data_IF_067824754816
#
_entry.id   IF_067824754816
#
_cell.length_a   1.000
_cell.length_b   1.000
_cell.length_c   1.000
_cell.angle_alpha   90.00
_cell.angle_beta   90.00
_cell.angle_gamma   90.00
#
_symmetry.space_group_name_H-M   'P 1'
#
loop_
_entity.id
_entity.type
_entity.pdbx_description
1 polymer ?
#
# COMPACT_ATOMS: atom_id res chain seq x y z
N UNK A 1 11.59 -5.17 12.60
CA UNK A 1 10.34 -5.06 12.57
C UNK A 1 9.50 -6.26 12.53
N UNK A 2 9.64 -7.87 12.10
CA UNK A 2 8.66 -9.11 12.73
C UNK A 2 9.17 -9.33 13.84
N UNK A 3 10.21 -9.01 14.66
CA UNK A 3 10.41 -9.70 15.97
C UNK A 3 10.50 -11.04 15.71
N UNK A 4 11.46 -11.98 15.04
CA UNK A 4 11.48 -12.80 14.42
C UNK A 4 12.72 -13.46 14.29
N UNK A 5 13.76 -13.80 14.66
CA UNK A 5 15.17 -14.15 14.19
C UNK A 5 14.76 -14.98 13.18
N UNK A 6 15.28 -15.55 12.44
CA UNK A 6 15.46 -15.86 10.94
C UNK A 6 14.27 -15.82 9.94
N UNK A 7 13.42 -14.90 10.36
CA UNK A 7 12.47 -14.43 9.52
C UNK A 7 12.34 -14.06 8.02
N UNK A 8 13.48 -13.83 7.85
CA UNK A 8 13.91 -13.11 6.65
C UNK A 8 14.54 -14.81 5.48
N UNK A 9 14.81 -15.54 6.24
CA UNK A 9 15.40 -16.66 5.89
C UNK A 9 14.33 -17.77 5.32
N UNK A 10 13.42 -17.68 6.40
CA UNK A 10 12.07 -18.46 6.34
C UNK A 10 11.38 -18.24 5.21
N UNK A 11 11.00 -16.86 4.54
CA UNK A 11 10.45 -16.14 4.12
C UNK A 11 11.07 -16.58 2.40
N UNK A 12 12.26 -16.25 2.61
CA UNK A 12 13.11 -16.63 1.33
C UNK A 12 13.33 -18.10 1.01
N UNK A 13 13.38 -18.91 1.51
CA UNK A 13 13.10 -19.80 1.16
C UNK A 13 11.80 -20.65 0.76
N UNK A 14 10.71 -20.08 1.11
CA UNK A 14 9.27 -20.15 0.72
C UNK A 14 9.32 -19.80 -0.55
N UNK A 15 9.62 -18.57 -1.05
CA UNK A 15 9.49 -18.04 -2.12
C UNK A 15 10.12 -18.86 -3.11
N UNK A 16 11.27 -19.25 -2.76
CA UNK A 16 12.26 -20.34 -3.54
C UNK A 16 11.69 -21.50 -4.27
N UNK A 17 10.85 -22.17 -3.29
CA UNK A 17 9.86 -23.18 -3.57
C UNK A 17 8.84 -23.15 -3.84
N UNK A 18 8.50 -22.12 -3.45
CA UNK A 18 6.79 -21.64 -4.56
C UNK A 18 7.58 -21.14 -6.05
N UNK A 19 8.75 -20.63 -6.77
CA UNK A 19 9.39 -20.52 -7.63
C UNK A 19 9.57 -22.10 -8.00
N UNK A 20 10.00 -22.92 -7.20
CA UNK A 20 10.04 -23.88 -7.99
C UNK A 20 8.85 -25.18 -8.29
N UNK A 21 7.88 -24.39 -7.79
CA UNK A 21 6.71 -25.23 -7.36
C UNK A 21 6.27 -24.83 -9.49
N UNK A 22 6.86 -23.54 -10.05
CA UNK A 22 6.59 -23.21 -10.75
C UNK A 22 5.23 -21.84 -10.64
N UNK A 23 4.93 -21.51 -9.44
CA UNK A 23 4.74 -20.00 -9.25
C UNK A 23 5.27 -18.90 -10.25
N UNK A 24 4.88 -17.99 -10.82
CA UNK A 24 5.65 -16.96 -11.13
C UNK A 24 5.19 -15.72 -11.14
N UNK A 25 3.99 -15.46 -10.65
CA UNK A 25 3.62 -14.15 -9.64
C UNK A 25 4.27 -14.03 -8.50
N UNK A 26 5.24 -13.89 -7.94
CA UNK A 26 5.62 -13.96 -6.91
C UNK A 26 6.98 -12.73 -6.45
N UNK A 27 7.06 -12.49 -5.65
CA UNK A 27 7.88 -11.28 -4.62
C UNK A 27 7.69 -10.80 -3.60
N UNK A 28 8.98 -9.65 -3.36
CA UNK A 28 8.99 -9.13 -2.05
C UNK A 28 7.79 -8.18 -2.28
N UNK A 29 7.82 -7.64 -0.95
CA UNK A 29 6.98 -6.72 0.07
C UNK A 29 8.22 -6.00 0.89
N UNK A 30 8.13 -5.38 0.39
CA UNK A 30 8.94 -4.13 1.27
C UNK A 30 8.50 -2.84 2.28
N UNK A 31 7.94 -2.99 3.04
CA UNK A 31 7.53 -1.91 4.14
C UNK A 31 8.52 -0.84 4.49
N UNK A 32 8.83 0.19 4.00
CA UNK A 32 10.19 0.48 4.47
C UNK A 32 9.69 2.10 5.55
N UNK A 33 10.96 1.81 6.82
CA UNK A 33 11.16 2.24 7.95
C UNK A 33 12.30 3.30 7.93
N UNK A 34 12.51 4.20 8.79
CA UNK A 34 13.48 4.33 9.12
C UNK A 34 14.53 3.25 9.91
N UNK A 35 14.64 2.09 9.95
CA UNK A 35 15.65 0.67 10.47
C UNK A 35 15.88 -0.02 9.10
N UNK A 36 15.36 0.13 7.62
CA UNK A 36 15.33 -1.02 6.55
C UNK A 36 15.46 0.24 5.33
N UNK A 37 15.49 1.11 5.42
CA UNK A 37 15.84 2.05 3.96
C UNK A 37 16.69 1.88 3.34
N UNK A 38 17.51 1.28 3.77
CA UNK A 38 19.09 0.58 2.77
C UNK A 38 19.11 -0.76 2.61
N UNK A 39 18.64 -1.63 3.48
CA UNK A 39 17.89 -2.81 2.80
C UNK A 39 17.16 -3.01 1.71
N UNK A 40 16.09 -1.66 1.42
CA UNK A 40 15.43 -1.77 0.20
C UNK A 40 16.02 -1.84 -1.08
N UNK A 41 17.05 -1.36 -1.16
CA UNK A 41 17.85 -1.12 -2.27
C UNK A 41 18.70 -2.66 -2.98
N UNK A 42 19.26 -3.20 -1.68
CA UNK A 42 19.78 -5.04 -2.09
C UNK A 42 18.62 -5.77 -1.80
N UNK A 43 17.47 -5.43 -1.18
CA UNK A 43 16.48 -6.54 -1.54
C UNK A 43 15.81 -6.42 -2.76
N UNK A 44 15.86 -5.27 -3.66
CA UNK A 44 15.36 -5.21 -4.92
C UNK A 44 16.43 -5.43 -5.67
N UNK A 45 17.90 -5.59 -5.82
CA UNK A 45 18.94 -5.91 -6.31
C UNK A 45 18.40 -8.06 -6.53
N UNK A 46 18.10 -8.05 -5.18
CA UNK A 46 17.94 -9.97 -4.63
C UNK A 46 16.59 -10.20 -5.77
N UNK A 47 15.41 -9.49 -5.94
CA UNK A 47 14.33 -10.11 -5.82
C UNK A 47 14.66 -9.95 -7.86
N UNK A 48 15.11 -8.94 -8.18
CA UNK A 48 15.80 -8.74 -10.15
C UNK A 48 16.48 -10.15 -10.24
N UNK A 49 18.10 -10.72 -9.35
CA UNK A 49 18.58 -11.46 -9.59
C UNK A 49 18.11 -13.16 -9.51
N UNK A 50 17.11 -13.25 -8.32
CA UNK A 50 16.05 -14.03 -8.18
C UNK A 50 14.75 -14.31 -9.35
N UNK A 51 14.48 -13.28 -10.91
CA UNK A 51 13.33 -12.90 -11.34
C UNK A 51 12.29 -12.85 -10.59
N UNK A 52 11.83 -12.19 -10.14
CA UNK A 52 10.72 -12.03 -8.67
C UNK A 52 10.43 -10.68 -8.90
N UNK A 53 8.97 -10.50 -8.40
CA UNK A 53 8.26 -8.91 -8.02
C UNK A 53 8.93 -8.01 -6.87
N UNK A 54 8.73 -7.09 -6.84
CA UNK A 54 9.07 -6.22 -6.08
C UNK A 54 8.22 -5.09 -5.93
N UNK A 55 7.59 -4.76 -4.29
CA UNK A 55 6.60 -4.19 -4.13
C UNK A 55 7.00 -3.20 -2.51
N UNK A 56 6.90 -1.93 -2.55
CA UNK A 56 7.53 -0.99 -2.15
C UNK A 56 5.88 -0.75 -0.94
N UNK A 57 6.29 -0.47 0.27
CA UNK A 57 5.43 0.81 1.04
C UNK A 57 5.91 1.22 2.25
N UNK A 58 5.28 3.01 2.52
CA UNK A 58 5.89 3.31 3.33
C UNK A 58 5.04 3.17 4.95
N UNK A 59 5.88 2.86 6.10
CA UNK A 59 5.74 2.74 7.12
C UNK A 59 4.69 3.84 7.61
N UNK A 60 3.21 3.31 8.34
CA UNK A 60 2.48 4.24 8.73
C UNK A 60 1.45 3.47 9.48
N UNK A 61 0.69 4.48 10.14
CA UNK A 61 0.03 3.92 11.29
C UNK A 61 -1.32 3.26 11.00
N UNK A 62 -1.81 2.39 11.58
CA UNK A 62 -2.61 1.54 11.40
C UNK A 62 -3.77 1.37 12.30
N UNK A 63 -5.15 1.63 12.80
CA UNK A 63 -5.95 1.48 13.54
C UNK A 63 -6.21 0.67 13.96
N UNK A 64 -6.20 -1.20 12.87
CA UNK A 64 -6.28 -2.08 13.35
C UNK A 64 -5.22 -2.71 13.99
N UNK A 65 -3.54 -2.30 13.92
CA UNK A 65 -2.94 -2.51 14.20
C UNK A 65 -2.78 -2.14 15.98
N UNK A 66 -3.32 -1.12 15.69
CA UNK A 66 -3.27 -0.24 17.22
C UNK A 66 -2.02 0.61 17.23
N UNK A 67 -1.48 0.95 16.38
CA UNK A 67 -0.40 1.30 15.93
C UNK A 67 -0.14 2.87 15.49
N UNK A 68 -0.07 3.91 16.48
CA UNK A 68 0.15 5.29 16.33
C UNK A 68 1.26 5.68 16.45
N UNK A 69 2.32 5.07 16.25
CA UNK A 69 3.99 5.68 16.57
C UNK A 69 4.76 5.53 15.93
N UNK A 70 3.85 5.23 14.58
CA UNK A 70 4.93 4.27 13.38
C UNK A 70 4.94 5.83 12.25
N UNK A 71 6.03 6.12 12.82
CA UNK A 71 6.79 7.57 12.26
C UNK A 71 8.04 7.51 11.25
N UNK A 72 8.14 7.68 10.64
CA UNK A 72 9.35 8.35 9.46
C UNK A 72 10.01 9.72 9.72
N UNK A 73 10.89 9.37 10.57
CA UNK A 73 11.67 10.60 11.34
C UNK A 73 13.15 11.05 10.32
N UNK A 74 13.87 9.81 9.87
CA UNK A 74 14.95 10.12 9.17
C UNK A 74 13.98 10.34 7.23
N UNK A 75 13.38 11.16 7.56
CA UNK A 75 13.00 11.57 5.81
C UNK A 75 14.02 11.85 4.92
N UNK A 76 14.64 12.22 5.05
CA UNK A 76 15.93 12.81 3.97
C UNK A 76 16.77 11.68 3.73
N UNK A 77 16.80 10.55 4.34
CA UNK A 77 18.08 9.36 3.82
C UNK A 77 16.78 8.49 3.32
N UNK A 78 15.46 8.06 4.09
CA UNK A 78 14.30 7.29 3.23
C UNK A 78 14.17 7.96 2.20
N UNK A 79 13.95 8.93 1.79
CA UNK A 79 13.86 9.97 0.31
C UNK A 79 14.81 9.39 -0.34
N UNK A 80 15.71 9.65 -0.35
CA UNK A 80 17.21 9.57 -1.05
C UNK A 80 16.99 8.04 -1.71
N UNK A 81 16.81 6.62 -0.58
CA UNK A 81 16.76 5.48 -1.03
C UNK A 81 15.85 5.28 -2.19
N UNK A 82 14.74 5.82 -1.79
CA UNK A 82 13.45 5.66 -2.87
C UNK A 82 13.82 6.07 -4.01
N UNK A 83 14.42 7.79 -4.05
CA UNK A 83 14.87 8.34 -5.41
C UNK A 83 15.90 7.28 -6.19
N UNK A 84 16.92 6.78 -5.81
CA UNK A 84 17.88 5.72 -6.06
C UNK A 84 16.94 4.29 -6.37
N UNK A 85 16.23 4.03 -5.72
CA UNK A 85 15.34 2.63 -6.22
C UNK A 85 14.05 3.36 -7.73
N UNK A 86 14.21 4.76 -7.36
CA UNK A 86 12.98 5.05 -8.78
C UNK A 86 14.17 5.19 -9.81
N UNK A 87 15.59 5.63 -9.39
CA UNK A 87 16.19 5.98 -10.86
C UNK A 87 16.26 4.63 -11.75
N UNK A 88 16.56 2.93 -10.63
CA UNK A 88 17.01 1.83 -11.22
C UNK A 88 15.94 1.17 -11.96
N UNK A 89 14.70 1.85 -11.42
CA UNK A 89 13.24 1.55 -11.89
C UNK A 89 13.03 2.13 -13.58
N UNK A 90 12.95 3.29 -13.49
CA UNK A 90 13.09 4.02 -14.67
C UNK A 90 14.12 3.42 -15.87
N UNK A 91 15.16 3.04 -15.40
CA UNK A 91 16.14 2.50 -16.33
C UNK A 91 16.06 0.82 -16.90
N UNK A 92 15.14 0.35 -16.28
CA UNK A 92 14.58 -0.85 -16.88
C UNK A 92 13.64 -0.77 -18.26
N UNK A 93 13.16 0.01 -18.46
CA UNK A 93 12.39 0.57 -19.51
C UNK A 93 11.12 -0.52 -19.99
N UNK A 94 10.53 -0.69 -19.49
CA UNK A 94 9.39 -1.44 -18.87
C UNK A 94 8.35 -0.88 -18.25
N UNK A 95 7.06 -0.66 -18.81
CA UNK A 95 5.81 -0.25 -18.49
C UNK A 95 5.58 -0.39 -16.60
N UNK A 96 5.67 -1.57 -16.39
CA UNK A 96 5.49 -1.66 -14.64
C UNK A 96 6.21 -1.44 -14.33
N UNK A 97 7.83 -1.39 -14.41
CA UNK A 97 8.75 -0.49 -13.71
C UNK A 97 8.55 0.72 -13.59
N UNK A 98 7.75 1.41 -14.85
CA UNK A 98 7.91 2.86 -14.89
C UNK A 98 6.19 3.19 -14.13
N UNK A 99 4.96 2.27 -13.70
CA UNK A 99 4.33 2.22 -13.21
C UNK A 99 5.25 2.34 -11.70
N UNK A 100 5.62 1.20 -11.11
CA UNK A 100 5.82 1.47 -9.76
C UNK A 100 7.38 2.49 -9.14
N UNK A 101 8.04 3.33 -10.40
CA UNK A 101 8.39 4.03 -10.30
C UNK A 101 7.81 5.06 -9.99
N UNK A 102 6.72 5.61 -10.33
CA UNK A 102 5.51 6.49 -10.36
C UNK A 102 5.11 6.65 -8.82
N UNK A 103 4.71 5.14 -8.40
CA UNK A 103 4.17 4.53 -7.03
C UNK A 103 5.26 5.52 -6.20
N UNK A 104 6.52 4.83 -6.42
CA UNK A 104 7.39 5.56 -5.68
C UNK A 104 7.99 6.66 -4.83
N UNK A 105 7.16 7.63 -6.52
CA UNK A 105 7.25 8.87 -5.99
C UNK A 105 5.93 9.30 -5.50
N UNK A 106 5.10 8.98 -5.32
CA UNK A 106 4.15 9.20 -4.44
C UNK A 106 4.27 8.57 -2.70
N UNK A 107 5.02 7.76 -2.80
CA UNK A 107 5.57 7.65 -1.29
C UNK A 107 6.33 8.47 -1.03
N UNK A 108 7.46 9.19 -1.71
CA UNK A 108 8.25 10.18 -1.17
C UNK A 108 7.05 11.17 -0.88
N UNK A 109 6.82 11.43 -1.61
CA UNK A 109 5.72 12.71 -1.48
C UNK A 109 4.21 12.89 -0.03
N UNK A 110 4.38 11.54 0.16
CA UNK A 110 3.72 11.11 1.43
C UNK A 110 4.48 11.31 3.05
N UNK A 111 5.42 10.76 2.56
CA UNK A 111 6.70 10.61 3.69
C UNK A 111 7.00 12.38 4.00
N UNK A 112 7.32 13.21 2.99
CA UNK A 112 7.45 14.65 3.43
C UNK A 112 6.19 15.26 3.68
N UNK A 113 4.75 14.81 3.30
CA UNK A 113 3.84 15.35 3.94
C UNK A 113 2.99 16.18 3.21
N UNK A 114 3.13 16.12 1.88
CA UNK A 114 2.73 16.62 0.35
C UNK A 114 1.67 16.40 0.50
N UNK A 115 0.77 17.50 -0.66
CA UNK A 115 -0.90 17.14 -0.79
C UNK A 115 -0.56 15.57 -1.71
N UNK A 116 -1.45 14.64 -1.37
CA UNK A 116 -2.36 13.35 -2.51
C UNK A 116 -2.08 14.07 -3.96
N UNK A 117 -1.21 13.24 -4.99
CA UNK A 117 -0.89 13.45 -6.24
C UNK A 117 -2.12 13.12 -6.78
N UNK A 118 -2.67 12.23 -6.79
CA UNK A 118 -3.81 11.75 -7.46
C UNK A 118 -4.88 12.08 -6.94
N UNK A 119 -6.28 11.88 -6.81
CA UNK A 119 -7.61 11.74 -6.70
C UNK A 119 -7.71 10.48 -5.48
N UNK A 120 -8.23 10.74 -4.37
CA UNK A 120 -8.73 9.29 -3.61
C UNK A 120 -9.94 9.12 -4.41
N UNK A 121 -10.42 7.36 -4.94
CA UNK A 121 -11.93 7.17 -5.25
C UNK A 121 -11.88 5.85 -4.28
N UNK A 122 -11.29 5.75 -3.35
CA UNK A 122 -11.67 4.83 -1.68
C UNK A 122 -12.95 4.78 -1.41
N UNK A 123 -14.02 3.59 -1.74
CA UNK A 123 -14.96 3.68 -1.97
C UNK A 123 -15.58 3.94 -3.38
N UNK A 124 -14.93 3.83 -4.19
CA UNK A 124 -15.68 4.17 -5.66
C UNK A 124 -14.61 3.09 -6.41
N UNK A 125 -13.60 2.94 -6.53
CA UNK A 125 -12.70 1.96 -6.88
C UNK A 125 -12.00 0.99 -6.43
N UNK A 126 -12.64 0.85 -5.18
CA UNK A 126 -11.51 -0.19 -3.98
C UNK A 126 -12.52 0.51 -2.99
N UNK A 127 -12.57 -0.80 -1.88
CA UNK A 127 -13.26 -1.03 -0.13
C UNK A 127 -12.61 -2.15 0.35
N UNK A 128 -13.02 -2.04 1.89
CA UNK A 128 -12.54 -2.71 2.81
C UNK A 128 -13.29 -3.31 3.53
N UNK A 129 -13.38 -4.57 3.34
CA UNK A 129 -14.55 -5.41 4.49
C UNK A 129 -13.73 -5.90 5.53
N UNK A 130 -13.88 -5.61 6.87
CA UNK A 130 -13.80 -5.87 8.10
C UNK A 130 -14.18 -7.39 8.58
N UNK A 131 -13.86 -7.70 9.60
CA UNK A 131 -13.79 -9.40 10.14
C UNK A 131 -15.09 -9.55 10.52
N UNK A 132 -16.08 -8.45 10.90
CA UNK A 132 -17.14 -8.11 11.76
C UNK A 132 -18.15 -8.12 10.22
N UNK A 133 -17.49 -8.03 9.69
CA UNK A 133 -18.75 -7.55 7.92
C UNK A 133 -19.27 -6.09 8.00
N UNK A 134 -18.46 -5.23 8.56
CA UNK A 134 -18.41 -3.76 7.94
C UNK A 134 -17.91 -3.80 7.09
N UNK A 135 -18.25 -2.73 5.98
CA UNK A 135 -18.17 -2.41 4.64
C UNK A 135 -17.19 -0.55 4.70
N UNK A 136 -16.04 -0.62 4.33
CA UNK A 136 -15.72 0.73 4.53
C UNK A 136 -14.77 0.78 3.43
N UNK A 137 -15.10 2.54 2.73
CA UNK A 137 -14.28 2.96 1.68
C UNK A 137 -12.58 2.30 1.14
N UNK A 138 -11.98 2.42 2.85
CA UNK A 138 -10.33 1.90 2.89
C UNK A 138 -9.93 1.11 3.78
N UNK A 139 -9.17 0.99 4.08
CA UNK A 139 -8.42 0.72 5.34
C UNK A 139 -7.31 1.20 5.91
N UNK A 140 -7.32 2.49 5.30
CA UNK A 140 -6.19 3.40 6.04
C UNK A 140 -7.18 4.34 7.08
N UNK A 141 -8.15 3.92 7.75
CA UNK A 141 -9.04 4.79 8.79
C UNK A 141 -7.88 5.20 10.19
N UNK A 142 -7.19 5.55 9.40
CA UNK A 142 -6.54 6.06 11.15
C UNK A 142 -7.64 6.93 12.24
N UNK A 143 -8.41 6.95 11.65
CA UNK A 143 -9.99 7.95 12.13
C UNK A 143 -11.16 7.18 12.06
N UNK A 144 -11.65 6.61 13.23
CA UNK A 144 -13.06 5.81 12.74
C UNK A 144 -14.21 6.79 13.03
N UNK A 145 -13.79 7.77 13.51
CA UNK A 145 -14.84 9.11 14.20
C UNK A 145 -15.30 9.68 13.06
N UNK A 146 -14.30 9.99 11.70
CA UNK A 146 -14.26 10.67 10.75
C UNK A 146 -15.03 9.64 9.40
N UNK A 147 -14.77 8.32 9.41
CA UNK A 147 -15.61 7.59 8.33
C UNK A 147 -16.58 6.78 8.85
N UNK A 148 -18.05 7.07 8.23
CA UNK A 148 -18.96 5.99 8.49
C UNK A 148 -18.67 4.72 7.60
N UNK A 149 -19.01 4.04 7.92
CA UNK A 149 -19.29 2.30 7.18
C UNK A 149 -20.57 2.61 5.51
N UNK A 150 -20.07 1.59 4.71
CA UNK A 150 -21.05 1.97 3.74
C UNK A 150 -22.11 0.75 3.54
N UNK A 151 -22.21 -0.26 4.93
CA UNK A 151 -22.71 -0.90 5.33
C UNK A 151 -22.37 -2.55 5.95
N UNK A 152 -22.97 -3.25 6.21
CA UNK A 152 -22.50 -4.75 6.40
C UNK A 152 -23.17 -5.61 5.85
N UNK A 153 -22.17 -6.72 5.28
CA UNK A 153 -22.60 -7.79 4.31
C UNK A 153 -23.51 -8.52 5.38
N UNK A 154 -22.85 -9.08 6.96
CA UNK A 154 -23.55 -9.70 7.31
C UNK A 154 -25.74 -9.52 7.44
N UNK A 155 -25.68 -7.52 7.39
CA UNK A 155 -27.19 -7.72 7.50
C UNK A 155 -27.75 -7.78 6.31
N UNK A 156 -27.02 -7.10 5.22
CA UNK A 156 -27.34 -6.86 3.70
C UNK A 156 -26.55 -7.37 2.70
N UNK A 157 -26.56 -9.26 2.60
CA UNK A 157 -26.00 -10.28 2.02
C UNK A 157 -25.76 -9.70 0.61
N UNK A 158 -26.73 -9.09 -0.29
CA UNK A 158 -26.31 -8.58 -1.52
C UNK A 158 -25.39 -7.34 -1.61
N UNK A 159 -24.21 -7.49 -1.94
CA UNK A 159 -23.15 -6.50 -2.01
C UNK A 159 -23.44 -4.72 -2.76
N UNK A 160 -24.48 -5.49 -3.45
CA UNK A 160 -24.78 -4.06 -4.55
C UNK A 160 -25.30 -2.99 -4.02
N UNK A 161 -26.53 -3.62 -2.83
CA UNK A 161 -27.30 -3.24 -2.30
C UNK A 161 -26.82 -1.94 -0.88
N UNK A 162 -25.50 -2.92 -0.94
CA UNK A 162 -24.89 -2.18 0.19
C UNK A 162 -24.48 -0.96 -0.72
N UNK A 163 -23.51 -1.34 -2.19
CA UNK A 163 -22.35 -0.57 -2.77
C UNK A 163 -23.54 0.94 -3.67
N UNK A 164 -24.58 0.59 -3.80
CA UNK A 164 -25.56 2.29 -4.29
C UNK A 164 -26.37 2.42 -3.62
N UNK A 165 -26.52 2.00 -2.49
CA UNK A 165 -26.97 2.96 -1.52
C UNK A 165 -26.78 4.16 -1.00
N UNK A 166 -27.50 4.47 -0.88
CA UNK A 166 -27.36 6.36 -0.27
C UNK A 166 -26.52 6.84 0.61
N UNK A 167 -26.17 5.73 1.76
CA UNK A 167 -25.09 5.82 2.85
C UNK A 167 -23.75 5.39 2.07
N UNK A 168 -23.59 4.37 1.14
CA UNK A 168 -22.25 4.70 -0.16
C UNK A 168 -22.22 5.62 -0.21
N UNK A 169 -23.00 6.41 -0.72
CA UNK A 169 -22.49 7.65 -1.83
C UNK A 169 -22.35 8.81 -0.69
N UNK A 170 -22.90 8.66 0.75
CA UNK A 170 -22.85 10.28 1.32
C UNK A 170 -21.20 9.47 1.81
N UNK A 171 -20.86 8.09 2.07
CA UNK A 171 -19.18 7.89 2.40
C UNK A 171 -18.29 8.57 0.97
N UNK A 172 -18.76 8.42 0.02
CA UNK A 172 -17.81 8.61 -1.20
C UNK A 172 -17.51 10.16 -1.23
N UNK A 173 -18.58 11.06 -0.90
CA UNK A 173 -19.07 12.45 -0.79
C UNK A 173 -17.49 12.61 0.17
N UNK A 174 -17.71 12.09 1.72
CA UNK A 174 -16.31 12.23 2.33
C UNK A 174 -15.60 11.72 2.29
N UNK A 175 -15.10 10.77 1.18
CA UNK A 175 -14.07 10.52 0.72
C UNK A 175 -13.25 11.72 -0.31
N UNK A 176 -13.95 12.16 -1.28
CA UNK A 176 -13.55 13.57 -1.97
C UNK A 176 -13.26 14.38 -1.19
N UNK A 177 -13.73 14.72 0.07
CA UNK A 177 -13.58 15.90 1.36
C UNK A 177 -11.88 15.18 1.71
N UNK A 178 -11.57 14.07 2.16
CA UNK A 178 -10.51 13.63 2.81
C UNK A 178 -9.43 14.12 2.82
N UNK A 179 -9.05 14.98 3.76
CA UNK A 179 -7.83 15.58 4.51
C UNK A 179 -6.04 15.06 4.04
N UNK A 180 -6.13 13.60 3.79
CA UNK A 180 -5.44 12.68 4.40
C UNK A 180 -4.46 12.69 3.08
N UNK A 181 -3.18 12.28 2.84
CA UNK A 181 -2.54 12.38 1.61
C UNK A 181 -2.01 10.79 1.51
N UNK A 182 -2.41 10.06 2.20
CA UNK A 182 -2.31 8.04 2.47
C UNK A 182 -1.95 8.37 0.69
N UNK A 183 -0.84 7.60 0.91
CA UNK A 183 -0.43 6.79 -0.58
C UNK A 183 0.17 5.40 -0.66
N UNK A 184 -1.31 4.50 -0.01
CA UNK A 184 -1.09 2.84 -0.50
C UNK A 184 -1.61 2.33 -1.59
N UNK A 185 -1.14 1.23 -1.77
CA UNK A 185 -1.17 -0.04 -3.17
C UNK A 185 -2.50 0.13 -2.83
N UNK A 186 -3.19 -0.53 -2.42
CA UNK A 186 -4.98 -0.17 -2.73
C UNK A 186 -5.33 0.80 -2.58
N UNK A 187 -5.33 2.12 -2.43
CA UNK A 187 -5.97 3.47 -3.03
C UNK A 187 -5.46 4.31 -3.77
N UNK A 188 -3.63 3.79 -4.40
CA UNK A 188 -3.41 4.90 -4.75
C UNK A 188 -3.75 3.69 -6.59
N UNK A 189 -2.88 2.67 -6.79
CA UNK A 189 -2.99 1.67 -7.43
C UNK A 189 -4.36 1.63 -8.59
N UNK A 190 -5.68 1.77 -8.01
CA UNK A 190 -6.16 1.59 -8.98
C UNK A 190 -6.90 3.08 -9.57
N UNK A 191 -6.30 4.02 -9.20
CA UNK A 191 -6.45 5.49 -9.31
C UNK A 191 -5.19 5.71 -11.06
N UNK A 192 -4.01 4.94 -10.43
CA UNK A 192 -2.61 5.04 -11.02
C UNK A 192 -3.46 4.58 -12.61
N UNK A 193 -4.01 3.41 -12.42
CA UNK A 193 -4.30 3.09 -13.81
C UNK A 193 -5.30 3.43 -14.58
N UNK A 194 -6.26 5.01 -13.73
CA UNK A 194 -6.96 5.08 -14.47
C UNK A 194 -6.24 6.91 -15.45
N UNK A 195 -5.36 7.33 -14.66
CA UNK A 195 -4.55 8.28 -15.35
C UNK A 195 -3.75 8.41 -15.56
#
# INVERSE_FOLDING_TARGET
LRGHAGGFDKGLRTLLTLKDMGLKDIGFGCTVSNNNSKDMLSLYQLSKSLGMEFATAAFHNSYYFHKDDNVITNKDEVCKNFEQLIEWQLKENHPKSWFRAFFNMGLINYIEGGRRMLPCEAGSANFFIEPYGDVYPCNGLEDRYWMKKMGNIRETPNFMTIWESEQAQQVRDMVRKCPKNCWMVGTASPVMHKY
#
